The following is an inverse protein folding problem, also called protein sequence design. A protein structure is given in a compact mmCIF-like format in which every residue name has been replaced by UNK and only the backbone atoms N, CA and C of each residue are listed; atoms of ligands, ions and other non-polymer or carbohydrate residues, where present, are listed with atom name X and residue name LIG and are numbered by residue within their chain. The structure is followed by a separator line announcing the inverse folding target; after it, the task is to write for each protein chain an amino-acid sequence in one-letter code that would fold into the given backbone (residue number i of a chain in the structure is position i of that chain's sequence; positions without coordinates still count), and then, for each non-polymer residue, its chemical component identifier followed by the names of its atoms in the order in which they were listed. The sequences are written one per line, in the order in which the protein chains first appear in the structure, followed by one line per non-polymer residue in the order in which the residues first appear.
data_IF_404893597254
#
_entry.id   IF_404893597254
#
_cell.length_a   1.000
_cell.length_b   1.000
_cell.length_c   1.000
_cell.angle_alpha   90.00
_cell.angle_beta   90.00
_cell.angle_gamma   90.00
#
_symmetry.space_group_name_H-M   'P 1'
#
loop_
_entity.id
_entity.type
_entity.pdbx_description
1 polymer ?
#
# COMPACT_ATOMS: atom_id res chain seq x y z
N UNK A 1 15.02 11.75 16.26
CA UNK A 1 14.80 10.43 16.75
C UNK A 1 15.70 10.06 17.40
N UNK A 2 17.06 10.59 16.76
CA UNK A 2 17.96 10.00 17.42
C UNK A 2 18.64 9.71 18.85
N UNK A 3 17.78 11.18 19.58
CA UNK A 3 17.38 11.35 21.32
C UNK A 3 16.83 10.18 22.01
N UNK A 4 15.91 9.45 21.08
CA UNK A 4 15.31 8.74 22.27
C UNK A 4 16.01 7.04 21.95
N UNK A 5 16.42 6.37 23.50
CA UNK A 5 17.67 5.93 23.47
C UNK A 5 16.75 4.15 22.97
N UNK A 6 15.94 3.98 23.04
CA UNK A 6 14.55 2.45 22.57
C UNK A 6 15.02 2.39 20.75
N UNK A 7 15.20 3.99 20.41
CA UNK A 7 14.79 4.08 18.30
C UNK A 7 16.65 3.30 18.42
N UNK A 8 17.53 4.20 18.76
CA UNK A 8 18.78 4.18 18.48
C UNK A 8 19.53 3.25 17.49
N UNK A 9 19.15 1.66 18.24
CA UNK A 9 19.03 0.36 17.97
C UNK A 9 18.81 0.05 16.99
N UNK A 10 17.39 0.68 16.64
CA UNK A 10 16.62 -0.33 15.30
C UNK A 10 16.86 0.16 13.90
N UNK A 11 16.66 -1.01 13.23
CA UNK A 11 17.14 -0.46 11.83
C UNK A 11 15.73 -0.79 11.23
N UNK A 12 15.47 0.34 10.82
CA UNK A 12 14.20 0.69 10.45
C UNK A 12 13.73 0.47 8.87
N UNK A 13 13.24 -0.30 8.43
CA UNK A 13 12.43 -0.80 7.22
C UNK A 13 11.12 -0.29 6.66
N UNK A 14 10.30 -0.82 6.91
CA UNK A 14 8.85 -0.53 6.65
C UNK A 14 8.54 1.19 7.45
N UNK A 15 9.41 1.37 8.41
CA UNK A 15 9.26 2.80 9.18
C UNK A 15 10.54 3.84 8.52
N UNK A 16 11.13 3.52 7.88
CA UNK A 16 12.17 4.49 7.40
C UNK A 16 11.72 5.99 7.17
N UNK A 17 11.09 6.38 6.66
CA UNK A 17 10.47 7.56 6.02
C UNK A 17 9.41 8.00 7.67
N UNK A 18 9.12 7.20 8.53
CA UNK A 18 8.39 7.83 9.75
C UNK A 18 8.75 8.96 10.48
N UNK A 19 8.35 10.16 10.43
CA UNK A 19 8.73 11.57 11.49
C UNK A 19 9.89 11.65 10.42
N UNK A 20 10.33 11.33 9.96
CA UNK A 20 11.38 12.27 8.78
C UNK A 20 10.94 12.57 7.78
N UNK A 21 9.88 12.90 6.97
CA UNK A 21 9.51 13.25 6.02
C UNK A 21 8.33 13.81 6.03
N UNK A 22 7.57 14.99 5.78
CA UNK A 22 6.08 15.21 5.68
C UNK A 22 5.21 14.25 4.71
N UNK A 23 4.34 13.36 5.33
CA UNK A 23 3.44 12.62 4.64
C UNK A 23 2.92 12.94 3.56
N UNK A 24 2.45 14.44 3.45
CA UNK A 24 1.62 14.92 2.32
C UNK A 24 2.63 15.87 1.75
N UNK A 25 3.66 15.69 1.75
CA UNK A 25 4.97 16.24 0.72
C UNK A 25 5.17 15.34 -0.58
N UNK A 26 4.75 15.30 -1.74
CA UNK A 26 5.51 14.70 -2.72
C UNK A 26 7.23 14.37 -2.94
N UNK A 27 7.39 16.10 -2.86
CA UNK A 27 8.85 16.13 -2.69
C UNK A 27 9.60 15.39 -1.75
N UNK A 28 9.13 15.24 -0.37
CA UNK A 28 9.72 14.96 0.49
C UNK A 28 9.87 13.35 0.28
N UNK A 29 8.67 12.82 -0.27
CA UNK A 29 8.93 11.27 -0.35
C UNK A 29 9.58 10.96 -2.03
N UNK A 30 9.65 11.79 -2.86
CA UNK A 30 10.79 11.45 -4.05
C UNK A 30 11.79 11.82 -3.49
N UNK A 31 12.23 12.62 -2.76
CA UNK A 31 13.82 12.79 -2.06
C UNK A 31 14.44 11.84 -1.45
N UNK A 32 13.09 10.76 -0.75
CA UNK A 32 13.30 9.75 -0.05
C UNK A 32 12.79 8.06 -0.04
N UNK A 33 13.37 8.19 -2.20
CA UNK A 33 13.43 7.18 -2.94
C UNK A 33 11.77 6.78 -3.41
N UNK A 34 10.73 7.72 -2.86
CA UNK A 34 9.34 7.65 -3.25
C UNK A 34 9.43 7.26 -5.02
N UNK A 35 8.40 6.60 -5.39
CA UNK A 35 7.81 6.76 -6.54
C UNK A 35 8.97 5.87 -7.36
N UNK A 36 9.69 5.63 -7.11
CA UNK A 36 11.01 4.93 -7.99
C UNK A 36 10.92 3.51 -7.91
N UNK A 37 10.52 2.94 -7.20
CA UNK A 37 9.34 1.27 -7.56
C UNK A 37 8.20 1.39 -8.57
N UNK A 38 7.20 2.57 -8.40
CA UNK A 38 6.28 2.48 -9.08
C UNK A 38 6.83 3.04 -10.60
N UNK A 39 7.74 3.88 -10.95
CA UNK A 39 8.27 4.65 -12.05
C UNK A 39 8.84 3.41 -12.94
N UNK A 40 9.64 2.37 -12.44
CA UNK A 40 10.28 1.21 -12.50
C UNK A 40 8.91 -0.15 -13.05
N UNK A 41 8.03 -0.31 -11.87
CA UNK A 41 6.66 -1.03 -12.67
C UNK A 41 6.02 -0.54 -13.85
N UNK A 42 6.37 0.62 -13.98
CA UNK A 42 5.22 1.11 -15.19
C UNK A 42 6.19 0.93 -16.57
N UNK A 43 7.22 0.21 -17.10
CA UNK A 43 8.09 0.04 -17.75
C UNK A 43 7.74 -1.57 -17.80
N UNK A 44 6.88 -2.10 -16.87
CA UNK A 44 7.14 -3.40 -17.30
C UNK A 44 5.29 -4.43 -17.37
N UNK A 45 6.21 -5.67 -18.05
CA UNK A 45 4.81 -6.47 -17.82
C UNK A 45 4.68 -7.01 -16.55
N UNK A 46 2.91 -7.41 -16.32
CA UNK A 46 2.74 -7.81 -14.73
C UNK A 46 3.57 -8.82 -14.38
N UNK A 47 3.75 -9.90 -15.28
CA UNK A 47 4.67 -11.11 -15.08
C UNK A 47 6.10 -10.80 -14.86
N UNK A 48 6.51 -9.95 -14.99
CA UNK A 48 7.77 -9.45 -14.90
C UNK A 48 7.76 -9.04 -13.06
N UNK A 49 7.19 -7.92 -12.84
CA UNK A 49 6.88 -7.64 -11.92
C UNK A 49 6.44 -9.08 -10.76
N UNK A 50 5.38 -9.65 -11.06
CA UNK A 50 5.23 -10.76 -10.04
C UNK A 50 6.71 -11.63 -9.90
N UNK A 51 7.30 -11.91 -11.34
CA UNK A 51 8.56 -12.35 -11.13
C UNK A 51 9.37 -11.96 -10.08
N UNK A 52 9.90 -10.58 -9.87
CA UNK A 52 10.48 -9.94 -8.95
C UNK A 52 10.12 -9.92 -7.89
N UNK A 53 8.82 -9.85 -7.55
CA UNK A 53 8.17 -10.26 -6.27
C UNK A 53 8.42 -11.38 -5.39
N UNK A 54 8.35 -12.65 -6.37
CA UNK A 54 9.11 -13.93 -6.03
C UNK A 54 9.86 -14.14 -5.89
N UNK A 55 10.77 -13.49 -6.22
CA UNK A 55 12.67 -13.68 -5.74
C UNK A 55 12.76 -12.96 -5.19
N UNK A 56 12.11 -11.65 -4.47
CA UNK A 56 12.58 -11.02 -3.21
C UNK A 56 12.03 -11.67 -2.00
N UNK A 57 11.49 -12.83 -2.57
CA UNK A 57 10.64 -13.60 -1.03
C UNK A 57 9.83 -12.85 -0.29
N UNK A 58 9.39 -11.56 -0.68
CA UNK A 58 8.31 -10.68 -0.36
C UNK A 58 6.83 -11.74 0.17
N UNK A 59 6.69 -11.36 1.65
CA UNK A 59 5.92 -12.14 2.25
C UNK A 59 4.61 -11.26 2.88
N UNK A 60 3.31 -11.61 3.30
CA UNK A 60 2.47 -11.20 4.10
C UNK A 60 2.65 -10.79 5.28
N UNK A 61 2.16 -9.70 6.07
CA UNK A 61 2.44 -9.39 7.15
C UNK A 61 1.23 -9.12 7.98
N UNK A 62 0.37 -9.79 7.25
CA UNK A 62 -1.44 -10.08 8.23
C UNK A 62 -1.07 -11.66 9.71
N UNK A 63 0.32 -12.21 9.58
CA UNK A 63 0.02 -13.09 10.20
C UNK A 63 0.76 -14.65 9.94
N UNK A 64 0.34 -15.18 9.07
CA UNK A 64 0.36 -15.88 8.21
C UNK A 64 1.41 -16.09 7.31
N UNK A 65 2.19 -15.27 6.95
CA UNK A 65 3.36 -14.70 6.08
C UNK A 65 3.09 -15.93 4.67
N UNK A 66 2.20 -15.78 4.43
CA UNK A 66 2.08 -16.32 2.65
C UNK A 66 2.79 -15.50 1.69
N UNK A 67 3.79 -16.15 0.63
CA UNK A 67 4.31 -15.63 -0.37
C UNK A 67 3.80 -14.55 -1.26
N UNK A 68 4.46 -13.25 -0.95
CA UNK A 68 3.25 -12.58 -1.79
C UNK A 68 3.18 -12.56 -3.42
N UNK A 69 4.35 -13.08 -3.88
CA UNK A 69 4.45 -13.14 -5.46
C UNK A 69 3.65 -14.61 -5.82
N UNK A 70 3.65 -15.36 -4.94
CA UNK A 70 2.65 -16.77 -5.16
C UNK A 70 1.09 -16.09 -5.16
N UNK A 71 0.77 -15.32 -4.39
CA UNK A 71 -0.84 -14.41 -4.12
C UNK A 71 -1.32 -13.85 -5.81
N UNK A 72 0.16 -12.94 -5.85
CA UNK A 72 -0.14 -12.44 -7.14
C UNK A 72 -0.19 -12.98 -8.89
N UNK A 73 0.67 -14.15 -8.70
CA UNK A 73 0.38 -14.83 -9.98
C UNK A 73 -1.12 -15.19 -9.87
N UNK A 74 -1.36 -16.11 -8.80
CA UNK A 74 -2.63 -16.83 -8.80
C UNK A 74 -3.85 -15.69 -9.41
N UNK A 75 -3.47 -14.25 -8.58
CA UNK A 75 -4.62 -13.16 -9.28
C UNK A 75 -4.16 -12.76 -10.85
N UNK A 76 -3.28 -12.50 -11.37
CA UNK A 76 -2.82 -12.70 -12.84
C UNK A 76 -3.13 -13.47 -13.75
N UNK A 77 -2.76 -14.75 -13.34
CA UNK A 77 -3.21 -16.13 -14.38
C UNK A 77 -4.66 -15.95 -14.19
N UNK A 78 -6.06 -16.07 -13.48
CA UNK A 78 -7.24 -15.89 -13.38
C UNK A 78 -7.67 -14.98 -14.42
N UNK A 79 -8.32 -15.36 -15.46
CA UNK A 79 -9.28 -14.84 -16.26
C UNK A 79 -10.86 -13.76 -15.43
N UNK A 80 -10.32 -12.57 -15.64
CA UNK A 80 -11.88 -11.78 -15.15
C UNK A 80 -11.96 -10.66 -15.60
N UNK A 81 -12.78 -10.51 -16.23
CA UNK A 81 -13.69 -9.31 -16.87
C UNK A 81 -12.98 -7.77 -15.46
N UNK A 82 -13.05 -7.99 -14.30
CA UNK A 82 -12.63 -7.03 -13.60
C UNK A 82 -11.93 -7.00 -12.09
N UNK A 83 -10.34 -7.01 -11.81
CA UNK A 83 -9.78 -7.27 -10.98
C UNK A 83 -9.80 -6.05 -9.87
N UNK A 84 -9.33 -6.31 -8.40
CA UNK A 84 -9.70 -5.41 -7.11
C UNK A 84 -8.10 -6.01 -6.41
N UNK A 85 -7.88 -4.66 -6.18
CA UNK A 85 -6.36 -4.94 -4.80
C UNK A 85 -7.68 -4.77 -3.44
N UNK A 86 -7.42 -5.27 -2.73
CA UNK A 86 -7.92 -4.26 -1.34
C UNK A 86 -7.02 -4.78 -0.41
N UNK A 87 -6.64 -3.46 0.33
CA UNK A 87 -5.76 -3.51 1.72
C UNK A 87 -6.76 -3.46 2.60
N UNK A 88 -6.60 -4.31 3.69
CA UNK A 88 -6.89 -4.39 4.89
C UNK A 88 -6.33 -4.22 5.42
N UNK A 89 -6.88 -2.79 6.30
CA UNK A 89 -6.34 -1.84 7.14
C UNK A 89 -7.50 -1.68 8.47
N UNK A 90 -8.06 -2.91 8.72
CA UNK A 90 -8.89 -2.73 9.67
C UNK A 90 -7.85 -2.95 11.31
N UNK A 91 -6.91 -3.40 11.52
CA UNK A 91 -5.94 -3.43 12.67
C UNK A 91 -6.21 -3.74 13.65
N UNK A 92 -7.40 -4.74 13.89
CA UNK A 92 -8.18 -5.17 14.83
C UNK A 92 -7.43 -5.09 16.36
N UNK A 93 -6.38 -5.62 16.30
CA UNK A 93 -5.99 -6.71 17.56
C UNK A 93 -5.31 -4.98 18.32
N UNK A 94 -5.56 -5.70 19.84
CA UNK A 94 -5.59 -4.39 21.11
C UNK A 94 -4.24 -4.11 21.13
N UNK A 95 -3.46 -2.91 21.20
CA UNK A 95 -1.94 -2.39 20.84
C UNK A 95 -1.13 -2.56 19.83
N UNK A 96 -1.65 -3.23 18.70
CA UNK A 96 -1.05 -2.76 17.63
C UNK A 96 -1.26 -1.62 16.66
N UNK A 97 -0.41 -0.78 15.95
CA UNK A 97 -0.43 0.82 15.73
C UNK A 97 0.58 0.36 14.55
N UNK A 98 0.67 -0.50 14.21
CA UNK A 98 1.73 -0.34 13.02
C UNK A 98 1.44 -0.08 11.69
N UNK A 99 -0.05 -0.49 11.48
CA UNK A 99 -0.37 -0.13 10.19
C UNK A 99 -1.28 1.22 10.09
N UNK A 100 -1.62 1.82 11.48
CA UNK A 100 -2.08 3.21 11.15
C UNK A 100 -0.88 3.96 11.75
N UNK A 101 0.47 3.82 11.93
CA UNK A 101 1.53 4.20 12.08
C UNK A 101 2.10 4.77 10.49
N UNK A 102 1.84 3.74 10.00
CA UNK A 102 2.57 3.80 8.28
C UNK A 102 0.86 4.46 7.37
N UNK A 103 0.05 4.11 7.78
CA UNK A 103 -1.39 5.33 6.91
C UNK A 103 -1.22 6.74 7.43
N UNK A 104 -0.81 7.15 8.42
CA UNK A 104 -0.78 8.83 9.06
C UNK A 104 0.39 9.44 8.96
N UNK A 105 1.91 8.48 8.57
CA UNK A 105 3.14 8.95 8.42
C UNK A 105 3.68 8.56 7.35
N UNK A 106 3.91 8.17 6.18
CA UNK A 106 3.80 7.43 5.23
C UNK A 106 2.72 6.84 4.44
N UNK A 107 2.16 7.54 3.84
CA UNK A 107 0.55 7.09 2.98
C UNK A 107 1.02 6.89 1.69
N UNK A 108 1.88 8.21 1.41
CA UNK A 108 2.21 7.75 -0.27
C UNK A 108 3.03 6.35 -0.68
N UNK A 109 3.77 5.40 0.51
CA UNK A 109 4.11 4.57 0.67
C UNK A 109 2.63 3.30 0.55
N UNK A 110 1.95 3.25 0.84
CA UNK A 110 0.82 2.44 0.57
C UNK A 110 0.44 2.81 -0.58
N UNK A 111 -0.26 3.57 -1.24
CA UNK A 111 -0.58 3.80 -2.76
C UNK A 111 0.47 3.75 -3.32
N UNK A 112 1.70 4.07 -3.41
CA UNK A 112 2.53 3.48 -4.38
C UNK A 112 2.55 1.73 -4.38
N UNK A 113 2.63 1.07 -3.28
CA UNK A 113 2.37 -0.50 -3.42
C UNK A 113 1.14 -1.15 -3.75
N UNK A 114 0.37 -0.16 -2.95
CA UNK A 114 -1.00 -0.90 -3.94
C UNK A 114 -1.29 -0.43 -5.33
N UNK A 115 -0.54 -0.05 -6.00
CA UNK A 115 -0.72 1.03 -7.59
C UNK A 115 0.20 -0.13 -8.52
N UNK A 116 1.37 -0.39 -7.13
CA UNK A 116 2.67 -1.58 -8.34
C UNK A 116 1.51 -2.81 -8.51
N UNK A 117 1.23 -3.42 -7.31
CA UNK A 117 -0.01 -4.53 -6.96
C UNK A 117 -1.01 -4.17 -8.17
N UNK A 118 -2.08 -3.65 -8.55
CA UNK A 118 -2.86 -3.41 -9.13
C UNK A 118 -2.42 -3.50 -10.63
N UNK A 119 -1.29 -2.99 -11.18
CA UNK A 119 -0.48 -2.80 -12.28
C UNK A 119 -0.06 -4.43 -12.71
N UNK A 120 0.46 -5.27 -11.57
CA UNK A 120 1.12 -6.70 -11.80
C UNK A 120 0.04 -7.79 -12.10
N UNK A 121 -0.97 -7.23 -11.33
CA UNK A 121 -2.19 -8.30 -11.67
C UNK A 121 -3.53 -7.51 -12.41
N UNK A 122 -2.96 -6.97 -13.29
CA UNK A 122 -4.20 -6.44 -14.28
C UNK A 122 -5.35 -5.68 -13.64
N UNK A 123 -5.49 -4.95 -12.31
CA UNK A 123 -6.59 -4.70 -11.47
C UNK A 123 -6.55 -2.86 -11.88
N UNK A 124 -7.35 -2.82 -12.15
CA UNK A 124 -7.32 -0.86 -12.38
C UNK A 124 -7.75 -0.14 -10.81
N UNK A 125 -8.49 -1.13 -10.30
CA UNK A 125 -8.98 -0.10 -9.25
C UNK A 125 -9.13 -1.03 -7.81
N UNK A 126 -8.34 -0.19 -6.54
CA UNK A 126 -8.01 -0.91 -5.09
C UNK A 126 -9.10 -0.30 -4.31
N UNK A 127 -8.74 -0.61 -3.07
CA UNK A 127 -9.72 -0.22 -1.78
C UNK A 127 -9.07 -0.47 -0.61
N UNK A 128 -9.25 0.62 0.07
CA UNK A 128 -8.31 0.77 1.51
C UNK A 128 -9.20 0.19 2.19
N UNK A 129 -9.52 -0.59 2.79
CA UNK A 129 -11.21 -0.82 4.00
C UNK A 129 -10.29 -0.88 5.33
N UNK A 130 -10.57 0.64 5.85
CA UNK A 130 -10.21 1.06 6.89
C UNK A 130 -11.14 1.21 8.68
N UNK A 131 -10.81 0.53 9.38
CA UNK A 131 -11.44 0.85 10.28
C UNK A 131 -12.00 2.37 10.63
N UNK A 132 -13.15 2.69 11.35
CA UNK A 132 -13.50 3.27 11.77
C UNK A 132 -12.98 4.49 12.97
N UNK A 133 -12.24 3.52 13.56
CA UNK A 133 -11.37 4.22 14.90
C UNK A 133 -10.45 4.90 14.34
N UNK A 134 -10.05 4.89 13.14
CA UNK A 134 -8.35 5.48 12.78
C UNK A 134 -8.92 7.20 12.13
N UNK A 135 -9.58 8.52 12.32
CA UNK A 135 -10.23 9.19 12.07
C UNK A 135 -9.35 9.69 11.60
N UNK A 136 -7.76 9.84 11.98
CA UNK A 136 -6.61 10.77 11.03
C UNK A 136 -6.60 10.19 10.49
N UNK A 137 -6.25 9.00 9.99
CA UNK A 137 -5.36 8.06 9.09
C UNK A 137 -6.43 8.23 7.91
N UNK A 138 -8.12 8.32 7.99
CA UNK A 138 -8.90 8.38 7.13
C UNK A 138 -8.42 9.98 6.16
N UNK A 139 -8.42 10.71 7.52
CA UNK A 139 -8.39 12.34 6.72
C UNK A 139 -7.12 12.11 6.05
N UNK A 140 -5.96 11.91 6.50
CA UNK A 140 -4.84 11.70 5.77
C UNK A 140 -4.27 11.17 4.88
N UNK A 141 -5.32 9.70 4.49
CA UNK A 141 -5.15 8.97 2.78
C UNK A 141 -6.02 9.79 2.15
N UNK A 142 -7.03 10.57 2.67
CA UNK A 142 -7.70 11.42 1.41
C UNK A 142 -7.12 12.23 0.44
N UNK A 143 -6.29 12.70 1.61
CA UNK A 143 -5.73 14.10 1.17
C UNK A 143 -4.30 13.05 0.38
N UNK A 144 -3.49 12.49 0.64
CA UNK A 144 -2.49 11.92 -0.15
C UNK A 144 -3.16 11.13 -1.15
N UNK A 145 -4.04 10.48 -1.65
CA UNK A 145 -4.49 10.27 -2.45
C UNK A 145 -5.37 11.19 -3.47
N UNK A 146 -6.13 12.27 -3.02
CA UNK A 146 -6.10 13.56 -4.04
C UNK A 146 -4.58 13.78 -4.21
N UNK A 147 -3.69 13.98 -3.55
CA UNK A 147 -2.31 14.87 -4.00
C UNK A 147 -1.86 13.18 -4.96
N UNK A 148 -1.91 12.32 -4.95
CA UNK A 148 -1.40 11.26 -5.99
C UNK A 148 -2.15 11.34 -7.20
N UNK A 149 -2.85 11.56 -7.12
CA UNK A 149 -3.82 11.75 -8.72
C UNK A 149 -3.81 13.33 -9.26
N UNK A 150 -3.61 14.15 -8.06
CA UNK A 150 -3.14 15.48 -8.70
C UNK A 150 -1.76 15.56 -9.48
N UNK A 151 -1.40 14.48 -8.96
CA UNK A 151 0.12 14.53 -9.52
C UNK A 151 0.58 13.49 -10.70
N UNK A 152 -0.18 12.99 -11.14
CA UNK A 152 -0.42 11.73 -11.95
C UNK A 152 0.12 10.51 -11.45
N UNK A 153 0.27 10.58 -9.78
CA UNK A 153 0.51 8.97 -9.30
C UNK A 153 -0.07 7.70 -9.14
N UNK A 154 -1.56 8.37 -9.55
CA UNK A 154 -2.89 7.92 -9.70
C UNK A 154 -4.24 8.05 -10.42
N UNK A 155 -5.12 7.11 -11.33
CA UNK A 155 -5.93 7.63 -11.89
C UNK A 155 -5.95 6.86 -12.87
N UNK A 156 -6.32 7.59 -14.41
CA UNK A 156 -5.65 7.17 -15.67
C UNK A 156 -4.50 7.53 -16.10
N UNK A 157 -4.18 6.75 -16.87
CA UNK A 157 -2.31 7.03 -17.77
C UNK A 157 -1.49 7.37 -16.97
N UNK A 158 -1.55 6.69 -16.05
CA UNK A 158 -0.36 7.21 -14.78
C UNK A 158 1.40 7.74 -15.21
N UNK A 159 1.53 8.16 -15.53
CA UNK A 159 2.83 8.93 -15.45
C UNK A 159 2.88 8.72 -16.89
N UNK A 160 1.87 8.41 -17.70
CA UNK A 160 1.76 8.53 -19.30
C UNK A 160 1.79 7.33 -19.86
N UNK A 161 2.15 6.71 -18.82
CA UNK A 161 2.23 5.06 -19.34
C UNK A 161 1.64 3.68 -20.25
N UNK A 162 0.21 4.91 -20.05
CA UNK A 162 -1.09 4.04 -20.55
C UNK A 162 -1.61 3.03 -19.38
N UNK A 163 -0.86 2.92 -18.16
CA UNK A 163 -1.62 1.88 -17.14
C UNK A 163 -2.50 3.05 -16.59
N UNK A 164 -3.93 1.93 -15.52
CA UNK A 164 -4.82 2.82 -14.92
C UNK A 164 -4.92 2.35 -13.71
N UNK A 165 -5.07 3.27 -12.49
CA UNK A 165 -5.10 2.33 -11.46
C UNK A 165 -5.52 2.99 -10.36
N UNK A 166 -6.97 3.26 -9.69
CA UNK A 166 -7.31 4.52 -9.01
C UNK A 166 -7.93 3.73 -7.76
N UNK A 167 -7.70 4.16 -6.35
CA UNK A 167 -7.94 4.14 -5.02
C UNK A 167 -8.85 4.67 -4.44
N UNK A 168 -9.84 4.05 -3.52
CA UNK A 168 -10.92 4.42 -2.64
C UNK A 168 -10.59 3.68 -1.56
N UNK A 169 -10.89 4.79 -0.51
CA UNK A 169 -11.31 3.97 1.14
C UNK A 169 -12.81 3.79 1.52
N UNK A 170 -12.99 2.44 2.12
CA UNK A 170 -13.69 2.05 2.72
C UNK A 170 -13.97 2.53 4.14
N UNK A 171 -15.00 2.96 4.95
CA UNK A 171 -14.62 2.73 6.20
C UNK A 171 -15.05 1.76 7.01
N UNK A 172 -14.56 1.23 7.67
CA UNK A 172 -15.95 -0.57 8.69
C UNK A 172 -16.57 -0.16 9.64
N UNK A 173 -17.60 -0.53 10.05
CA UNK A 173 -18.10 -0.25 11.13
C UNK A 173 -18.25 -0.93 12.05
N UNK A 174 -17.03 -0.88 12.19
CA UNK A 174 -16.55 -1.04 14.05
C UNK A 174 -16.84 -2.65 14.03
N UNK A 175 -16.83 -3.57 13.10
CA UNK A 175 -16.71 -5.00 13.58
C UNK A 175 -15.46 -6.04 13.47
N UNK A 176 -14.85 -6.09 14.83
CA UNK A 176 -13.54 -6.51 15.27
C UNK A 176 -12.95 -7.94 14.48
N UNK A 177 -14.51 -8.59 14.04
CA UNK A 177 -14.44 -10.04 12.96
C UNK A 177 -13.64 -9.37 11.71
N UNK A 178 -13.56 -8.59 10.98
CA UNK A 178 -13.15 -7.88 9.89
C UNK A 178 -12.01 -8.89 9.27
N UNK A 179 -11.25 -9.13 10.20
CA UNK A 179 -9.96 -9.66 10.21
C UNK A 179 -9.69 -11.48 10.37
N UNK A 180 -10.91 -12.27 10.73
CA UNK A 180 -11.15 -13.41 11.11
C UNK A 180 -11.15 -14.35 9.56
N UNK A 181 -10.17 -14.97 8.91
CA UNK A 181 -10.48 -15.81 8.12
C UNK A 181 -11.02 -17.08 8.13
N UNK A 182 -12.08 -16.97 9.23
CA UNK A 182 -12.56 -18.12 9.57
C UNK A 182 -14.22 -18.40 9.09
N UNK A 183 -14.26 -17.01 8.66
CA UNK A 183 -15.58 -16.71 8.55
C UNK A 183 -15.74 -17.07 6.62
N UNK A 184 -14.92 -16.96 5.78
CA UNK A 184 -14.88 -17.34 4.50
C UNK A 184 -15.34 -18.55 4.47
#
# INVERSE_FOLDING_TARGET
MDEIPYLQKQQRVTFARVGVIDPLSLSDYENHFGFSGLKQALDMSGQEIVSQIKDSGLRGRGGAAFPTGIKWQTVLDTESDQKYVVCNADEGDSGTYSDRMLMESDPLCLIEGMTIAGIAVGADKGYIYLRDEYPLAFTVLEEAIVLARNSNFLGENILDSGKNFDLEIRLGAGAYICLSLIHI
#
